data_IF_418512481917
#
_entry.id   IF_418512481917
#
_cell.length_a   1.000
_cell.length_b   1.000
_cell.length_c   1.000
_cell.angle_alpha   90.00
_cell.angle_beta   90.00
_cell.angle_gamma   90.00
#
_symmetry.space_group_name_H-M   'P 1'
#
loop_
_entity.id
_entity.type
_entity.pdbx_description
1 polymer ?
#
# COMPACT_ATOMS: atom_id res chain seq x y z
N UNK A 1 44.36 -46.91 -20.97
CA UNK A 1 43.09 -46.97 -20.52
C UNK A 1 41.84 -46.48 -20.92
N UNK A 2 40.99 -47.72 -21.73
CA UNK A 2 39.84 -47.19 -22.50
C UNK A 2 39.27 -46.60 -21.30
N UNK A 3 38.02 -45.70 -20.85
CA UNK A 3 37.27 -45.27 -20.42
C UNK A 3 36.01 -45.87 -21.20
N UNK A 4 35.42 -47.24 -20.64
CA UNK A 4 33.99 -47.58 -21.10
C UNK A 4 33.09 -46.66 -20.70
N UNK A 5 32.80 -45.78 -22.43
CA UNK A 5 31.52 -44.77 -22.27
C UNK A 5 30.15 -46.01 -21.81
N UNK A 6 29.66 -45.74 -20.93
CA UNK A 6 28.51 -46.84 -20.52
C UNK A 6 27.27 -46.24 -22.12
N UNK A 7 27.01 -47.27 -22.05
CA UNK A 7 25.76 -47.76 -23.83
C UNK A 7 24.65 -47.09 -22.50
N UNK A 8 24.17 -47.02 -21.85
CA UNK A 8 22.95 -46.60 -21.13
C UNK A 8 22.46 -44.72 -21.71
N UNK A 9 21.55 -45.05 -22.63
CA UNK A 9 20.81 -43.52 -23.01
C UNK A 9 20.66 -42.67 -22.11
N UNK A 10 21.28 -41.77 -22.11
CA UNK A 10 21.41 -40.48 -20.94
C UNK A 10 19.80 -39.62 -20.72
N UNK A 11 18.61 -40.11 -21.68
CA UNK A 11 17.46 -39.65 -21.67
C UNK A 11 16.57 -40.91 -20.93
N UNK A 12 17.31 -41.75 -20.97
CA UNK A 12 16.22 -42.81 -19.99
C UNK A 12 16.63 -42.84 -18.74
N UNK A 13 18.18 -42.37 -18.44
CA UNK A 13 18.41 -42.28 -16.98
C UNK A 13 17.60 -40.93 -16.58
N UNK A 14 17.41 -39.94 -17.05
CA UNK A 14 16.92 -38.54 -17.01
C UNK A 14 15.21 -39.20 -16.58
N UNK A 15 14.64 -39.65 -17.28
CA UNK A 15 13.47 -39.68 -16.85
C UNK A 15 12.62 -40.15 -15.43
N UNK A 16 12.94 -40.66 -14.50
CA UNK A 16 13.11 -41.19 -13.79
C UNK A 16 13.27 -39.79 -12.68
N UNK A 17 14.22 -39.25 -12.85
CA UNK A 17 14.45 -37.94 -12.20
C UNK A 17 13.46 -36.61 -12.25
N UNK A 18 13.61 -36.81 -13.70
CA UNK A 18 12.42 -35.70 -13.64
C UNK A 18 10.99 -36.40 -13.22
N UNK A 19 10.30 -37.35 -13.26
CA UNK A 19 9.24 -37.87 -12.43
C UNK A 19 9.23 -37.07 -11.03
N UNK A 20 10.54 -37.72 -10.43
CA UNK A 20 10.72 -37.00 -9.38
C UNK A 20 10.48 -35.76 -8.71
N UNK A 21 11.03 -35.19 -9.72
CA UNK A 21 10.87 -33.38 -9.73
C UNK A 21 9.41 -33.04 -9.95
N UNK A 22 8.65 -33.78 -10.29
CA UNK A 22 7.68 -33.04 -11.11
C UNK A 22 6.44 -34.01 -9.85
N UNK A 23 6.70 -34.93 -8.82
CA UNK A 23 5.63 -35.28 -8.13
C UNK A 23 6.29 -34.16 -6.84
N UNK A 24 7.39 -34.03 -6.45
CA UNK A 24 7.77 -32.52 -5.91
C UNK A 24 7.22 -31.17 -5.99
N UNK A 25 7.75 -30.74 -7.68
CA UNK A 25 6.41 -29.63 -7.66
C UNK A 25 4.81 -29.67 -7.46
N UNK A 26 4.47 -30.60 -7.86
CA UNK A 26 2.72 -31.00 -7.14
C UNK A 26 2.87 -31.13 -5.88
N UNK A 27 3.34 -31.44 -4.93
CA UNK A 27 3.23 -31.53 -3.56
C UNK A 27 3.47 -29.84 -3.32
N UNK A 28 4.72 -29.35 -4.25
CA UNK A 28 4.92 -27.70 -3.86
C UNK A 28 3.12 -27.13 -3.59
N UNK A 29 2.90 -27.54 -4.91
CA UNK A 29 1.34 -26.66 -5.50
C UNK A 29 0.43 -27.50 -4.39
N UNK A 30 0.44 -28.13 -3.75
CA UNK A 30 -0.81 -28.66 -2.96
C UNK A 30 -0.17 -27.95 -1.55
N UNK A 31 0.82 -27.36 -0.76
CA UNK A 31 1.24 -26.94 -0.07
C UNK A 31 1.44 -25.59 0.18
N UNK A 32 0.99 -24.49 -1.11
CA UNK A 32 0.89 -23.64 -1.61
C UNK A 32 -1.01 -23.41 -1.16
N UNK A 33 -1.25 -24.15 -2.05
CA UNK A 33 -3.01 -24.59 -1.42
C UNK A 33 -3.24 -24.37 -0.48
N UNK A 34 -3.15 -25.38 0.23
CA UNK A 34 -2.76 -25.54 1.95
C UNK A 34 -2.57 -24.49 2.84
N UNK A 35 -1.75 -23.62 2.40
CA UNK A 35 -0.95 -22.29 3.23
C UNK A 35 -2.15 -21.39 2.91
N UNK A 36 -2.64 -20.89 0.99
CA UNK A 36 -3.44 -19.79 1.36
C UNK A 36 -4.98 -19.82 1.98
N UNK A 37 -5.20 -21.39 1.91
CA UNK A 37 -6.56 -21.67 2.99
C UNK A 37 -6.25 -20.82 4.55
N UNK A 38 -5.29 -21.69 4.82
CA UNK A 38 -4.90 -20.71 6.58
C UNK A 38 -4.70 -20.07 6.61
N UNK A 39 -4.15 -19.11 5.56
CA UNK A 39 -4.31 -17.86 5.41
C UNK A 39 -5.54 -16.90 5.14
N UNK A 40 -6.23 -17.12 4.78
CA UNK A 40 -7.70 -16.51 4.30
C UNK A 40 -8.05 -16.69 5.22
N UNK A 41 -7.90 -18.03 6.67
CA UNK A 41 -8.72 -17.26 7.64
C UNK A 41 -8.21 -16.74 8.86
N UNK A 42 -6.73 -16.67 8.39
CA UNK A 42 -5.97 -15.69 9.41
C UNK A 42 -6.72 -14.33 9.38
N UNK A 43 -7.12 -13.67 7.59
CA UNK A 43 -7.53 -12.77 7.28
C UNK A 43 -9.08 -12.71 7.79
N UNK A 44 -9.48 -13.75 7.96
CA UNK A 44 -11.36 -13.26 8.44
C UNK A 44 -11.35 -13.00 10.25
N UNK A 45 -10.32 -13.68 11.24
CA UNK A 45 -9.88 -13.54 12.24
C UNK A 45 -9.35 -11.91 12.45
N UNK A 46 -8.52 -11.66 11.47
CA UNK A 46 -8.09 -10.00 11.50
C UNK A 46 -8.79 -9.30 11.60
N UNK A 47 -9.98 -9.52 10.03
CA UNK A 47 -11.12 -8.11 10.04
C UNK A 47 -12.06 -8.67 11.48
N UNK A 48 -12.04 -10.05 11.93
CA UNK A 48 -13.16 -9.67 13.43
C UNK A 48 -12.63 -9.14 14.58
N UNK A 49 -11.25 -8.64 14.55
CA UNK A 49 -10.47 -8.39 15.73
C UNK A 49 -10.00 -6.69 15.32
N UNK A 50 -10.23 -6.19 13.95
CA UNK A 50 -9.57 -5.06 13.83
C UNK A 50 -8.53 -5.07 13.68
N UNK A 51 -7.40 -5.99 13.40
CA UNK A 51 -5.85 -6.39 13.91
C UNK A 51 -5.03 -5.56 12.50
N UNK A 52 -4.11 -5.89 12.44
CA UNK A 52 -3.57 -5.00 11.06
C UNK A 52 -3.31 -6.00 10.23
N UNK A 53 -3.52 -5.93 8.66
CA UNK A 53 -2.87 -6.98 7.73
C UNK A 53 -1.99 -7.16 7.88
N UNK A 54 -0.76 -6.14 8.17
CA UNK A 54 0.58 -6.08 7.99
C UNK A 54 1.74 -6.29 9.11
N UNK A 55 1.96 -6.83 9.74
CA UNK A 55 3.03 -7.17 11.38
C UNK A 55 4.61 -7.21 10.79
N UNK A 56 5.07 -6.18 10.70
CA UNK A 56 6.50 -6.18 10.27
C UNK A 56 7.44 -7.56 11.12
N UNK A 57 6.95 -7.32 12.24
CA UNK A 57 7.71 -8.03 13.51
C UNK A 57 7.58 -9.74 12.88
N UNK A 58 6.28 -9.87 13.32
CA UNK A 58 5.85 -11.37 12.35
C UNK A 58 6.71 -11.48 11.54
N UNK A 59 6.07 -10.78 10.10
CA UNK A 59 7.48 -11.29 9.39
C UNK A 59 8.66 -11.60 9.11
N UNK A 60 9.60 -10.69 9.72
CA UNK A 60 10.47 -11.00 10.31
C UNK A 60 11.04 -11.91 10.91
N UNK A 61 10.33 -12.70 11.93
CA UNK A 61 10.40 -13.43 12.74
C UNK A 61 10.45 -14.84 12.03
N UNK A 62 9.28 -14.43 11.37
CA UNK A 62 8.83 -15.82 10.31
C UNK A 62 10.32 -15.98 9.47
N UNK A 63 10.64 -14.94 8.53
CA UNK A 63 12.24 -15.02 7.67
C UNK A 63 12.96 -15.42 8.14
N UNK A 64 13.75 -14.66 9.32
CA UNK A 64 14.39 -15.37 10.00
C UNK A 64 14.38 -17.14 10.32
N UNK A 65 13.34 -17.75 10.86
CA UNK A 65 13.66 -18.79 10.98
C UNK A 65 13.34 -19.80 9.81
N UNK A 66 12.68 -19.26 8.72
CA UNK A 66 12.89 -20.16 7.39
C UNK A 66 14.39 -19.99 6.45
N UNK A 67 15.22 -19.06 6.83
CA UNK A 67 16.23 -19.08 5.99
C UNK A 67 17.04 -20.05 7.33
N UNK A 68 17.15 -20.17 8.25
CA UNK A 68 17.81 -21.03 9.58
C UNK A 68 17.76 -22.37 8.92
N UNK A 69 16.46 -22.54 8.87
CA UNK A 69 15.81 -24.12 8.40
C UNK A 69 16.30 -24.27 7.04
N UNK A 70 16.18 -23.75 6.13
CA UNK A 70 16.91 -23.84 5.05
C UNK A 70 18.23 -24.05 4.58
N UNK A 71 18.70 -23.46 5.81
CA UNK A 71 20.42 -23.84 5.98
C UNK A 71 21.01 -24.63 6.41
N UNK A 72 19.79 -25.27 7.56
CA UNK A 72 20.25 -26.87 8.27
C UNK A 72 19.73 -27.75 7.03
N UNK A 73 18.48 -27.21 6.04
CA UNK A 73 18.53 -28.87 5.12
C UNK A 73 19.18 -28.55 3.94
N UNK A 74 20.16 -27.47 3.61
CA UNK A 74 21.28 -27.52 2.53
C UNK A 74 20.54 -26.73 1.50
N UNK A 75 19.59 -25.92 1.43
CA UNK A 75 18.73 -25.24 0.83
C UNK A 75 19.16 -23.70 1.14
N UNK A 76 19.26 -23.15 -0.54
CA UNK A 76 19.92 -21.47 -0.26
C UNK A 76 19.02 -20.50 0.60
N UNK A 77 19.15 -20.14 1.65
CA UNK A 77 18.20 -19.06 2.49
C UNK A 77 17.97 -17.89 2.05
N UNK A 78 18.54 -17.04 1.01
CA UNK A 78 17.86 -16.47 -0.07
C UNK A 78 17.11 -16.96 -1.12
N UNK A 79 16.92 -18.20 -1.48
CA UNK A 79 15.93 -18.72 -2.20
C UNK A 79 14.70 -18.57 -1.87
N UNK A 80 14.63 -19.07 -0.08
CA UNK A 80 13.73 -19.33 0.54
C UNK A 80 12.79 -18.03 0.87
N UNK A 81 14.08 -16.62 1.16
CA UNK A 81 13.06 -15.48 1.38
C UNK A 81 12.45 -15.01 0.67
N UNK A 82 12.71 -15.00 -0.73
CA UNK A 82 12.28 -14.48 -1.71
C UNK A 82 11.05 -15.75 -2.50
N UNK A 83 10.90 -16.91 -2.45
CA UNK A 83 9.59 -17.29 -2.34
C UNK A 83 8.78 -17.06 -1.47
N UNK A 84 8.73 -16.94 0.23
CA UNK A 84 8.38 -16.57 1.32
C UNK A 84 7.27 -15.09 0.79
N UNK A 85 8.41 -14.67 0.57
CA UNK A 85 8.17 -12.45 0.34
C UNK A 85 6.95 -12.69 -1.16
N UNK A 86 7.50 -13.79 -2.23
CA UNK A 86 6.33 -13.74 -3.15
C UNK A 86 4.90 -14.24 -2.64
N UNK A 87 4.98 -15.32 -1.74
CA UNK A 87 3.94 -16.22 -1.64
C UNK A 87 3.15 -15.02 -0.29
N UNK A 88 3.87 -14.08 0.40
CA UNK A 88 3.29 -13.38 1.15
C UNK A 88 2.77 -12.06 0.84
N UNK A 89 3.09 -11.35 -0.58
CA UNK A 89 2.30 -10.72 -1.01
C UNK A 89 0.94 -11.44 -1.73
N UNK A 90 1.17 -12.70 -2.17
CA UNK A 90 0.10 -13.22 -2.96
C UNK A 90 -0.83 -13.18 -1.32
N UNK A 91 -0.83 -13.58 -0.40
CA UNK A 91 -1.81 -13.79 0.50
C UNK A 91 -2.30 -12.22 1.27
N UNK A 92 -1.53 -11.19 0.46
CA UNK A 92 -2.13 -9.92 1.31
C UNK A 92 -3.01 -9.72 0.16
N UNK A 93 -2.87 -9.91 -0.77
CA UNK A 93 -4.29 -9.67 -1.74
C UNK A 93 -5.73 -10.65 -1.52
N UNK A 94 -5.27 -11.88 -1.53
CA UNK A 94 -6.25 -12.19 -1.16
C UNK A 94 -7.39 -11.89 0.13
N UNK A 95 -6.37 -11.39 0.99
CA UNK A 95 -6.96 -10.88 2.35
C UNK A 95 -7.49 -9.74 2.14
N UNK A 96 -7.46 -8.98 1.32
CA UNK A 96 -7.86 -7.59 0.95
C UNK A 96 -9.48 -7.94 0.53
N UNK A 97 -10.46 -8.59 0.62
CA UNK A 97 -11.91 -9.10 0.40
C UNK A 97 -12.69 -8.29 1.08
N UNK A 98 -12.69 -7.63 2.23
CA UNK A 98 -13.23 -6.64 2.68
C UNK A 98 -12.21 -6.40 4.34
N UNK A 99 -12.55 -4.89 4.52
CA UNK A 99 -11.79 -4.75 5.39
C UNK A 99 -12.85 -4.31 6.95
N UNK A 100 -12.42 -4.51 8.14
CA UNK A 100 -12.93 -3.99 9.49
C UNK A 100 -13.08 -1.80 9.50
N UNK A 101 -14.42 -1.82 9.42
CA UNK A 101 -14.76 -0.20 9.55
C UNK A 101 -14.06 -0.14 10.83
N UNK A 102 -13.08 0.80 11.28
CA UNK A 102 -12.59 1.45 12.39
C UNK A 102 -13.09 2.59 13.39
N UNK A 103 -14.43 3.23 12.47
CA UNK A 103 -15.44 4.19 12.98
C UNK A 103 -16.37 3.35 13.19
N UNK A 104 -17.52 3.97 12.50
CA UNK A 104 -19.10 3.09 12.53
C UNK A 104 -19.59 2.78 11.07
N UNK A 105 -19.78 1.29 10.92
CA UNK A 105 -20.05 1.05 9.52
C UNK A 105 -21.47 1.99 8.64
N UNK A 106 -21.12 2.88 7.78
CA UNK A 106 -22.17 3.57 6.95
C UNK A 106 -22.06 4.94 7.19
N UNK A 107 -20.96 5.26 8.28
CA UNK A 107 -20.38 6.72 8.28
C UNK A 107 -19.91 7.38 6.91
N UNK A 108 -20.40 8.14 6.75
CA UNK A 108 -19.91 9.10 5.07
C UNK A 108 -18.63 9.50 5.27
N UNK A 109 -18.12 9.34 4.02
CA UNK A 109 -16.76 9.79 3.64
C UNK A 109 -16.49 10.09 2.25
N UNK A 110 -16.71 12.42 2.13
CA UNK A 110 -15.99 12.31 1.49
C UNK A 110 -14.71 12.44 0.48
N UNK A 111 -14.29 12.04 -1.07
CA UNK A 111 -13.32 12.12 -1.42
C UNK A 111 -13.49 13.15 -2.27
N UNK A 112 -12.52 14.30 -2.06
CA UNK A 112 -12.42 15.41 -3.06
C UNK A 112 -11.75 14.63 -3.89
N UNK A 113 -11.91 15.28 -5.35
CA UNK A 113 -10.95 14.51 -6.57
C UNK A 113 -10.55 13.01 -6.95
N UNK A 114 -11.94 12.17 -6.46
CA UNK A 114 -11.73 10.85 -6.27
C UNK A 114 -12.06 9.73 -7.54
N UNK A 115 -12.61 10.60 -8.31
CA UNK A 115 -12.08 10.43 -9.32
C UNK A 115 -10.84 9.74 -10.49
N UNK A 116 -10.09 10.60 -9.64
CA UNK A 116 -8.30 10.75 -10.06
C UNK A 116 -7.81 9.05 -9.76
N UNK A 117 -6.50 8.70 -10.52
CA UNK A 117 -6.17 7.27 -10.06
C UNK A 117 -5.69 6.78 -8.82
N UNK A 118 -5.49 8.05 -7.72
CA UNK A 118 -5.04 7.85 -6.55
C UNK A 118 -5.93 7.70 -5.85
N UNK A 119 -7.37 9.29 -6.37
CA UNK A 119 -8.21 9.06 -5.01
C UNK A 119 -9.74 7.53 -5.92
N UNK A 120 -9.62 7.52 -6.46
CA UNK A 120 -9.85 6.08 -7.36
C UNK A 120 -9.83 4.69 -6.00
N UNK A 121 -8.67 4.22 -5.30
CA UNK A 121 -8.63 3.81 -4.70
C UNK A 121 -8.65 3.68 -3.35
N UNK A 122 -8.61 4.96 -2.68
CA UNK A 122 -9.07 5.16 -1.26
C UNK A 122 -10.38 5.44 -1.51
N UNK A 123 -11.32 5.96 -2.11
CA UNK A 123 -12.57 5.37 -2.55
C UNK A 123 -12.85 4.21 -2.54
N UNK A 124 -12.44 3.16 -3.38
CA UNK A 124 -12.21 1.63 -3.41
C UNK A 124 -11.80 0.88 -1.63
N UNK A 125 -11.22 1.90 -1.12
CA UNK A 125 -10.47 1.09 0.43
C UNK A 125 -11.91 1.60 1.27
N UNK A 126 -12.27 2.64 1.43
CA UNK A 126 -13.45 2.62 2.14
C UNK A 126 -14.37 1.96 1.87
N UNK A 127 -15.22 2.25 0.70
CA UNK A 127 -16.25 1.15 0.28
C UNK A 127 -15.94 -0.13 0.83
N UNK A 128 -14.71 -0.83 0.56
CA UNK A 128 -14.68 -2.26 0.95
C UNK A 128 -14.23 -2.33 2.68
N UNK A 129 -14.55 -1.10 3.60
CA UNK A 129 -14.25 -0.96 4.85
C UNK A 129 -15.74 -0.98 5.43
N UNK A 130 -16.85 -0.63 4.41
CA UNK A 130 -17.95 -0.52 5.21
C UNK A 130 -18.29 1.26 5.20
N UNK A 131 -17.86 2.18 4.73
CA UNK A 131 -18.13 3.31 5.15
C UNK A 131 -19.18 3.66 3.21
N UNK A 132 -19.54 4.74 3.81
CA UNK A 132 -20.39 5.48 2.88
C UNK A 132 -19.54 6.30 1.72
N UNK A 133 -19.36 5.92 0.82
CA UNK A 133 -18.31 6.84 0.23
C UNK A 133 -19.35 7.65 -1.17
N UNK A 134 -18.79 9.68 -1.16
CA UNK A 134 -19.46 10.45 -2.08
C UNK A 134 -17.60 10.55 -2.68
N UNK A 135 -18.12 11.16 -3.74
CA UNK A 135 -16.99 11.42 -4.81
C UNK A 135 -17.25 12.90 -5.33
N UNK A 136 -16.72 14.11 -5.05
CA UNK A 136 -16.63 15.53 -5.10
C UNK A 136 -15.48 15.89 -5.79
N UNK A 137 -16.14 16.43 -7.41
CA UNK A 137 -15.31 16.67 -8.11
C UNK A 137 -15.75 18.15 -8.79
N UNK A 138 -15.04 18.68 -9.98
CA UNK A 138 -15.88 19.83 -10.38
C UNK A 138 -16.67 19.97 -10.83
N UNK A 139 -17.38 19.28 -11.34
CA UNK A 139 -18.52 19.15 -12.40
C UNK A 139 -19.85 19.00 -11.31
N UNK A 140 -19.56 18.35 -10.11
CA UNK A 140 -20.77 17.82 -8.88
C UNK A 140 -20.26 19.31 -7.74
N UNK A 141 -19.42 20.02 -8.24
CA UNK A 141 -19.14 21.10 -7.27
C UNK A 141 -20.43 21.73 -6.22
N UNK A 142 -21.62 22.24 -7.30
CA UNK A 142 -22.57 22.78 -6.42
C UNK A 142 -22.73 21.89 -5.58
N UNK A 143 -22.80 20.83 -5.27
CA UNK A 143 -23.14 19.71 -4.42
C UNK A 143 -22.64 20.08 -2.96
N UNK A 144 -21.27 20.99 -3.12
CA UNK A 144 -20.48 20.58 -1.99
C UNK A 144 -20.66 20.80 -0.85
N UNK A 145 -21.54 21.94 -0.56
CA UNK A 145 -22.34 22.01 0.69
C UNK A 145 -23.51 20.55 1.45
N UNK A 146 -23.66 19.98 0.47
CA UNK A 146 -24.72 19.20 1.33
C UNK A 146 -23.71 17.41 0.67
N UNK A 147 -23.15 17.29 0.00
CA UNK A 147 -22.28 16.26 0.68
C UNK A 147 -21.21 16.26 1.85
N UNK A 148 -20.42 17.19 2.25
CA UNK A 148 -19.63 17.60 2.80
C UNK A 148 -20.61 17.46 4.51
N UNK A 149 -21.60 18.12 4.54
CA UNK A 149 -22.57 18.07 5.75
C UNK A 149 -22.67 16.40 6.41
N UNK A 150 -22.32 16.33 7.59
CA UNK A 150 -22.44 14.81 8.36
C UNK A 150 -21.45 13.64 7.85
N UNK A 151 -20.38 14.44 7.50
CA UNK A 151 -18.97 13.38 6.95
C UNK A 151 -18.35 13.27 7.96
N UNK A 152 -17.88 12.00 8.47
CA UNK A 152 -16.71 11.54 9.03
C UNK A 152 -15.48 12.27 8.99
N UNK A 153 -14.95 12.15 7.23
CA UNK A 153 -13.98 12.33 6.38
C UNK A 153 -14.12 13.49 5.10
N UNK A 154 -13.55 14.33 5.28
CA UNK A 154 -13.26 15.19 3.99
C UNK A 154 -11.82 14.67 3.43
N UNK A 155 -11.18 14.03 2.57
CA UNK A 155 -9.93 13.63 2.07
C UNK A 155 -10.10 14.59 0.72
N UNK A 156 -8.64 15.34 0.46
CA UNK A 156 -8.75 15.71 -0.42
C UNK A 156 -7.63 15.14 -1.26
N UNK A 157 -7.67 14.46 -2.51
CA UNK A 157 -7.27 13.71 -3.30
C UNK A 157 -6.75 14.74 -5.12
N UNK A 158 -7.16 15.65 -4.37
CA UNK A 158 -6.86 16.76 -6.34
C UNK A 158 -5.09 16.97 -6.27
N UNK A 159 -4.68 17.20 -7.58
CA UNK A 159 -3.61 17.32 -8.03
C UNK A 159 -2.95 18.71 -6.87
N UNK A 160 -1.30 18.61 -6.27
CA UNK A 160 -0.71 19.73 -5.63
C UNK A 160 -0.90 21.00 -5.93
N UNK A 161 -1.16 21.46 -7.24
CA UNK A 161 -1.08 22.39 -7.47
C UNK A 161 -2.33 23.10 -7.44
N UNK A 162 -3.48 22.74 -7.20
CA UNK A 162 -4.39 23.08 -7.06
C UNK A 162 -5.04 22.91 -5.46
N UNK A 163 -4.42 22.03 -4.98
CA UNK A 163 -4.98 21.67 -3.54
C UNK A 163 -5.13 22.56 -2.27
N UNK A 164 -4.20 23.44 -2.35
CA UNK A 164 -4.83 24.98 -1.71
C UNK A 164 -5.78 25.48 -1.80
N UNK A 165 -6.68 25.76 -3.47
CA UNK A 165 -7.37 26.45 -3.79
C UNK A 165 -8.57 25.62 -3.45
N UNK A 166 -8.43 24.36 -3.52
CA UNK A 166 -9.83 23.35 -3.41
C UNK A 166 -10.08 23.12 -1.81
N UNK A 167 -9.40 23.32 -1.06
CA UNK A 167 -9.49 23.61 0.48
C UNK A 167 -9.53 25.01 0.52
N UNK A 168 -9.50 25.89 0.31
CA UNK A 168 -9.89 27.32 0.29
C UNK A 168 -11.32 27.59 0.29
N UNK A 169 -11.80 26.75 -1.15
CA UNK A 169 -12.94 26.73 -1.65
C UNK A 169 -14.04 25.32 -1.15
N UNK A 170 -13.48 24.90 0.04
CA UNK A 170 -14.82 23.84 0.87
C UNK A 170 -15.67 24.76 1.17
N UNK A 171 -17.14 23.99 1.82
CA UNK A 171 -18.14 24.96 2.18
C UNK A 171 -17.30 24.71 4.30
N UNK A 172 -18.00 24.79 4.96
CA UNK A 172 -17.90 25.34 6.47
C UNK A 172 -18.18 23.67 6.37
N UNK A 173 -17.24 23.02 7.26
CA UNK A 173 -17.07 21.38 7.77
C UNK A 173 -17.79 21.58 9.69
N UNK A 174 -18.47 20.10 9.41
CA UNK A 174 -19.00 19.60 10.71
C UNK A 174 -17.71 19.90 12.11
N UNK A 175 -18.07 19.80 13.34
CA UNK A 175 -17.05 20.10 14.03
C UNK A 175 -16.55 18.70 14.62
N UNK A 176 -17.19 17.54 13.99
CA UNK A 176 -16.99 16.30 14.21
C UNK A 176 -16.21 15.51 12.33
N UNK A 177 -16.20 16.07 12.01
CA UNK A 177 -15.70 16.55 10.68
C UNK A 177 -14.15 16.18 10.57
N UNK A 178 -13.43 15.62 10.19
CA UNK A 178 -11.66 14.77 10.32
C UNK A 178 -11.37 15.92 8.64
N UNK A 179 -10.82 16.87 8.20
CA UNK A 179 -10.27 17.29 7.17
C UNK A 179 -8.64 16.88 6.91
N UNK A 180 -8.64 15.36 5.64
CA UNK A 180 -7.12 14.99 5.81
C UNK A 180 -6.85 15.68 4.30
N UNK A 181 -5.62 15.78 4.32
CA UNK A 181 -5.07 15.75 2.26
C UNK A 181 -4.30 14.11 2.20
N UNK A 182 -4.20 14.00 0.78
CA UNK A 182 -3.00 12.89 0.16
C UNK A 182 -1.84 13.41 -0.83
N UNK A 183 -1.59 14.90 -0.66
CA UNK A 183 -0.82 15.40 -1.71
C UNK A 183 0.86 14.88 -0.98
N UNK A 184 1.75 15.66 -1.85
CA UNK A 184 3.13 15.11 -1.71
C UNK A 184 3.71 16.09 -0.85
N UNK A 185 3.50 17.29 -0.76
CA UNK A 185 3.63 18.23 0.11
C UNK A 185 3.02 18.17 1.71
N UNK A 186 3.84 18.65 2.63
CA UNK A 186 2.36 19.29 3.59
C UNK A 186 2.94 20.31 3.78
N UNK A 187 3.77 21.42 3.97
CA UNK A 187 3.42 22.51 4.53
C UNK A 187 2.25 23.34 4.06
N UNK A 188 2.27 23.68 2.72
CA UNK A 188 1.36 24.38 2.45
C UNK A 188 -0.34 23.64 2.47
N UNK A 189 -0.60 22.61 2.18
CA UNK A 189 -1.85 21.75 2.46
C UNK A 189 -2.14 22.09 3.58
N UNK A 190 -1.07 21.55 4.78
CA UNK A 190 -1.35 21.38 6.10
C UNK A 190 -2.07 22.52 6.63
N UNK A 191 -1.25 23.99 6.77
CA UNK A 191 -1.75 24.96 6.87
C UNK A 191 -2.93 25.22 6.00
N UNK A 192 -3.20 25.26 4.95
CA UNK A 192 -4.57 25.81 4.44
C UNK A 192 -5.94 25.04 4.82
N UNK A 193 -5.78 23.64 5.23
CA UNK A 193 -6.96 22.40 6.01
C UNK A 193 -6.83 23.62 7.45
N UNK A 194 -5.68 23.48 8.12
CA UNK A 194 -5.96 24.10 9.63
C UNK A 194 -6.32 25.88 9.49
N UNK A 195 -6.08 26.47 8.63
CA UNK A 195 -7.07 27.71 8.76
C UNK A 195 -8.11 27.79 8.23
N UNK A 196 -8.94 26.74 7.30
CA UNK A 196 -10.08 26.54 6.60
C UNK A 196 -10.81 25.71 7.84
N UNK A 197 -10.18 24.80 8.80
CA UNK A 197 -11.23 23.66 9.63
C UNK A 197 -10.63 23.88 10.75
N UNK A 198 -12.04 24.41 11.63
CA UNK A 198 -11.33 24.51 13.11
C UNK A 198 -11.09 23.35 14.13
N UNK A 199 -11.38 22.03 13.78
CA UNK A 199 -11.54 20.99 14.17
C UNK A 199 -10.79 19.82 13.89
N UNK A 200 -10.80 18.88 13.70
CA UNK A 200 -9.69 17.79 13.61
C UNK A 200 -8.98 17.77 11.76
N UNK A 201 -7.96 17.58 11.63
CA UNK A 201 -6.67 18.20 10.61
C UNK A 201 -5.37 17.35 10.47
N UNK A 202 -5.58 16.47 9.93
CA UNK A 202 -4.46 15.43 9.54
C UNK A 202 -3.55 15.79 8.03
N UNK A 203 -2.42 15.61 7.38
CA UNK A 203 -2.23 15.83 6.82
C UNK A 203 -1.48 14.18 6.25
N UNK A 204 -1.42 13.52 5.29
CA UNK A 204 -1.34 12.42 4.76
C UNK A 204 -0.75 12.08 3.76
N UNK A 205 0.75 11.53 3.49
CA UNK A 205 1.33 11.33 2.43
C UNK A 205 1.79 9.95 2.24
N UNK A 206 0.78 9.53 0.74
CA UNK A 206 0.92 7.87 0.73
C UNK A 206 2.21 8.42 -0.05
N UNK A 207 3.58 7.05 -0.20
CA UNK A 207 4.60 7.35 -0.70
C UNK A 207 4.88 5.99 -1.65
N UNK A 208 3.45 6.20 -2.84
CA UNK A 208 3.58 5.23 -3.49
C UNK A 208 2.62 5.89 -4.34
N UNK A 209 2.15 5.26 -5.86
CA UNK A 209 1.31 5.59 -7.02
C UNK A 209 0.03 4.80 -6.98
N UNK A 210 -0.77 5.32 -7.87
CA UNK A 210 -1.79 4.47 -7.90
C UNK A 210 -1.34 2.89 -8.39
N UNK A 211 -0.49 2.61 -8.94
CA UNK A 211 -0.19 1.09 -9.88
C UNK A 211 -0.30 0.30 -8.71
N UNK A 212 0.12 0.58 -7.80
CA UNK A 212 0.24 -0.52 -6.39
C UNK A 212 -1.03 -1.83 -6.74
N UNK A 213 -0.61 -3.46 -6.35
CA UNK A 213 -1.35 -3.99 -5.97
C UNK A 213 -2.62 -4.27 -5.03
N UNK A 214 -1.37 -3.96 -3.65
CA UNK A 214 -2.28 -3.09 -2.26
C UNK A 214 -1.69 -2.42 -1.82
N UNK A 215 -2.32 -2.11 -0.68
CA UNK A 215 -1.71 -0.80 0.29
C UNK A 215 -0.87 -1.77 1.44
N UNK A 216 -0.75 -2.74 1.33
CA UNK A 216 -0.03 -3.50 2.23
C UNK A 216 1.32 -3.37 2.55
N UNK A 217 2.00 -2.87 3.52
CA UNK A 217 3.68 -2.61 3.53
C UNK A 217 4.20 -1.04 2.75
N UNK A 218 2.97 -0.52 2.04
CA UNK A 218 3.14 0.66 1.59
C UNK A 218 3.31 2.28 3.13
N UNK A 219 4.47 2.59 2.26
CA UNK A 219 4.42 3.45 3.94
C UNK A 219 3.34 4.79 3.37
N UNK A 220 2.85 5.61 4.39
CA UNK A 220 2.34 6.73 4.56
C UNK A 220 3.00 7.67 5.40
N UNK A 221 3.21 9.17 5.61
CA UNK A 221 3.38 9.92 6.46
C UNK A 221 2.85 10.56 6.94
N UNK A 222 2.58 10.18 8.10
CA UNK A 222 1.72 10.93 8.73
C UNK A 222 2.10 12.51 9.52
N UNK A 223 1.21 13.49 9.14
CA UNK A 223 1.71 14.86 9.63
C UNK A 223 0.55 15.48 10.07
N UNK A 224 0.80 15.35 11.44
CA UNK A 224 -0.36 15.55 12.64
C UNK A 224 -0.87 17.39 12.54
N UNK A 225 -2.12 17.84 12.47
CA UNK A 225 -2.23 19.06 12.68
C UNK A 225 -3.15 19.33 13.94
N UNK A 226 -4.49 18.82 13.87
CA UNK A 226 -4.84 19.74 14.82
C UNK A 226 -6.06 18.39 15.69
N UNK A 227 -6.06 18.44 16.88
CA UNK A 227 -7.03 17.22 17.75
C UNK A 227 -7.10 15.65 17.27
N UNK A 228 -5.95 15.54 17.42
CA UNK A 228 -5.17 13.78 17.03
C UNK A 228 -6.33 12.78 16.94
N UNK A 229 -6.95 12.81 18.47
CA UNK A 229 -8.10 12.02 18.88
C UNK A 229 -8.98 11.78 18.24
N UNK A 230 -9.48 12.93 17.50
CA UNK A 230 -10.47 12.61 16.49
C UNK A 230 -10.68 11.69 15.15
N UNK A 231 -8.94 11.68 15.36
CA UNK A 231 -9.30 11.17 13.77
C UNK A 231 -7.76 9.84 13.93
N UNK A 232 -7.67 9.48 15.31
CA UNK A 232 -6.94 7.86 15.06
C UNK A 232 -7.74 6.89 14.57
N UNK A 233 -9.45 6.84 14.89
CA UNK A 233 -9.71 5.55 13.70
C UNK A 233 -9.58 5.85 12.57
N UNK A 234 -9.05 6.90 11.91
CA UNK A 234 -8.77 7.02 10.89
C UNK A 234 -7.34 6.57 10.12
N UNK A 235 -5.94 6.99 11.41
CA UNK A 235 -4.92 6.31 11.79
C UNK A 235 -5.04 4.80 11.87
N UNK A 236 -5.70 4.15 12.90
CA UNK A 236 -6.36 2.51 13.03
C UNK A 236 -6.39 2.13 11.38
N UNK A 237 -7.45 2.62 10.68
CA UNK A 237 -7.96 1.87 9.19
C UNK A 237 -6.83 2.07 8.44
N UNK A 238 -5.80 3.21 7.86
CA UNK A 238 -4.58 2.70 7.25
C UNK A 238 -3.80 1.42 7.89
N UNK A 239 -3.55 1.34 9.64
CA UNK A 239 -3.04 0.21 9.72
C UNK A 239 -3.62 -1.34 9.48
N UNK A 240 -5.32 -0.91 9.48
CA UNK A 240 -5.96 -2.11 8.90
C UNK A 240 -5.81 -2.70 7.83
N UNK A 241 -5.72 -0.90 6.93
CA UNK A 241 -5.29 -1.89 5.27
C UNK A 241 -3.73 -2.20 5.20
N UNK A 242 -3.26 -2.37 6.20
CA UNK A 242 -1.86 -2.83 6.17
C UNK A 242 -0.41 -2.13 6.01
N UNK A 243 -1.07 -0.56 6.21
CA UNK A 243 -0.02 0.04 5.72
C UNK A 243 0.99 0.44 6.66
N UNK A 244 2.46 1.25 6.23
CA UNK A 244 3.34 1.32 7.53
C UNK A 244 3.14 3.36 7.61
N UNK A 245 2.79 3.50 9.18
CA UNK A 245 2.75 4.65 8.91
C UNK A 245 3.66 4.98 9.77
N UNK A 246 4.76 6.25 9.15
CA UNK A 246 5.58 7.40 9.86
C UNK A 246 5.11 8.56 10.40
N UNK A 247 5.46 9.26 11.19
CA UNK A 247 5.52 10.14 12.00
C UNK A 247 6.38 11.46 11.23
N UNK A 248 5.61 12.26 10.68
CA UNK A 248 6.93 13.50 10.33
C UNK A 248 6.51 14.97 10.37
N UNK A 249 6.71 15.59 11.32
CA UNK A 249 6.17 17.21 10.92
C UNK A 249 5.95 18.20 9.51
N UNK A 250 5.26 18.97 9.11
CA UNK A 250 5.03 18.84 8.07
C UNK A 250 6.42 19.43 7.05
N UNK A 251 7.55 20.57 8.03
CA UNK A 251 8.34 20.73 7.83
C UNK A 251 9.51 19.72 7.55
N UNK A 252 9.72 18.96 8.29
CA UNK A 252 10.68 17.66 8.31
C UNK A 252 10.19 16.84 6.65
N UNK A 253 9.05 16.96 6.77
CA UNK A 253 8.47 15.56 5.43
C UNK A 253 8.90 16.69 4.45
N UNK A 254 8.51 17.96 4.26
CA UNK A 254 8.96 18.55 2.74
C UNK A 254 10.32 18.65 2.75
N UNK A 255 11.25 19.15 3.85
CA UNK A 255 13.10 19.27 3.96
C UNK A 255 13.15 17.69 2.97
N UNK A 256 12.66 16.62 3.57
CA UNK A 256 12.69 15.36 3.15
C UNK A 256 12.25 14.67 2.06
N UNK A 257 11.12 15.15 1.49
CA UNK A 257 10.57 15.18 -0.07
C UNK A 257 11.51 16.01 -0.86
N UNK A 258 12.15 16.94 -0.69
CA UNK A 258 13.21 17.87 -1.89
C UNK A 258 14.42 17.03 -1.75
N UNK A 259 14.54 16.47 -0.84
CA UNK A 259 15.97 15.78 -1.04
C UNK A 259 15.66 14.60 -1.69
N UNK A 260 14.95 13.62 -1.53
CA UNK A 260 14.48 12.57 -2.15
C UNK A 260 13.97 12.95 -3.65
N UNK A 261 13.07 13.94 -3.89
CA UNK A 261 12.95 13.65 -5.19
C UNK A 261 14.18 14.70 -6.26
N UNK A 262 14.93 15.63 -5.56
CA UNK A 262 16.49 16.11 -6.04
C UNK A 262 16.90 14.68 -6.56
N UNK A 263 17.29 13.91 -5.53
CA UNK A 263 17.80 12.63 -5.74
C UNK A 263 16.88 11.18 -7.36
N UNK A 264 15.91 11.02 -7.32
CA UNK A 264 15.57 10.62 -8.13
C UNK A 264 15.59 11.64 -10.08
N UNK A 265 15.24 12.52 -9.63
CA UNK A 265 15.46 13.62 -10.89
C UNK A 265 16.82 13.29 -11.48
N UNK A 266 17.94 13.36 -10.41
CA UNK A 266 18.92 13.39 -10.92
C UNK A 266 19.69 12.05 -11.16
N UNK A 267 19.57 10.71 -10.56
CA UNK A 267 19.26 9.37 -11.42
C UNK A 267 18.87 9.40 -12.43
N UNK A 268 17.29 9.61 -12.72
CA UNK A 268 16.68 9.66 -13.87
C UNK A 268 17.42 10.14 -14.91
N UNK A 269 18.33 11.60 -14.62
CA UNK A 269 19.07 12.29 -15.77
C UNK A 269 20.07 11.36 -16.37
N UNK A 270 20.89 10.92 -14.80
CA UNK A 270 22.18 10.44 -15.05
C UNK A 270 21.91 8.76 -15.82
N UNK A 271 20.82 8.45 -15.85
CA UNK A 271 20.53 7.26 -16.88
C UNK A 271 20.07 7.49 -18.08
N UNK A 272 19.03 8.62 -18.61
CA UNK A 272 18.95 9.04 -20.03
C UNK A 272 20.16 9.72 -20.53
N UNK A 273 21.07 10.21 -19.84
CA UNK A 273 22.34 10.93 -20.44
C UNK A 273 23.18 9.18 -21.03
N UNK A 274 23.32 8.33 -20.02
CA UNK A 274 23.55 7.37 -20.55
C UNK A 274 23.05 6.64 -21.11
N UNK A 275 21.88 6.74 -21.40
CA UNK A 275 21.41 5.63 -22.36
C UNK A 275 21.11 6.38 -24.05
N UNK A 276 21.49 8.08 -24.16
CA UNK A 276 21.44 8.96 -25.15
C UNK A 276 22.82 8.02 -25.92
N UNK A 277 24.02 8.47 -24.76
CA UNK A 277 25.55 8.15 -25.00
C UNK A 277 25.61 6.90 -25.73
N UNK A 278 25.10 5.83 -25.11
CA UNK A 278 25.19 4.37 -25.90
C UNK A 278 24.50 4.41 -26.71
N UNK A 279 23.37 5.07 -27.30
CA UNK A 279 22.48 5.25 -28.43
C UNK A 279 21.68 3.14 -28.18
N UNK A 280 20.98 3.30 -26.91
CA UNK A 280 20.55 2.57 -26.76
C UNK A 280 19.10 2.75 -27.11
N UNK A 281 18.66 1.37 -27.88
CA UNK A 281 17.12 1.02 -28.72
C UNK A 281 16.69 0.35 -27.25
N UNK A 282 15.82 1.54 -26.79
CA UNK A 282 14.80 1.27 -25.71
C UNK A 282 13.67 0.41 -26.25
N UNK A 283 13.39 0.14 -27.62
CA UNK A 283 12.24 -0.78 -28.06
C UNK A 283 12.95 -2.19 -28.06
N UNK A 284 13.86 -2.87 -27.55
CA UNK A 284 13.91 -4.58 -27.78
C UNK A 284 13.61 -4.87 -25.85
#
# INVERSE_FOLDING_TARGET
MNKVVSTEDPMAALLPLRQQIDQLDSQLVELLAKRAAVTAEVGRVKQQYALPLYVPEREQALIKARRQQAEEAGVSADLIEDVLRRVMRESYQTQEAGFVCCRTSGDKVVVVGGAGALGKRFVSLFQRSGYQVEVLEQDNWHQAKDMVQGAALVLIAVPIAVTQLVIAQLPELDSDTVLADLTSTKTGPLSAMLAKHSSAVVGLHPMFGPDISNIAKQVVVVSHGRDAEKYQWLIQQFKVWGAVLTEKSAQQHDELMQLIQAMRHFSSLVYGAHLAEEQADLQQ
#
